data_IF_428038980800
#
_entry.id   IF_428038980800
#
_cell.length_a   1.000
_cell.length_b   1.000
_cell.length_c   1.000
_cell.angle_alpha   90.00
_cell.angle_beta   90.00
_cell.angle_gamma   90.00
#
_symmetry.space_group_name_H-M   'P 1'
#
loop_
_entity.id
_entity.type
_entity.pdbx_description
1 polymer ?
#
# COMPACT_ATOMS: atom_id res chain seq x y z
N UNK A 1 9.40 1.28 9.77
CA UNK A 1 8.27 2.52 9.74
C UNK A 1 9.36 3.45 10.22
N UNK A 2 8.50 4.68 9.72
CA UNK A 2 9.29 6.05 9.78
C UNK A 2 8.61 7.06 10.79
N UNK A 3 7.86 7.26 11.61
CA UNK A 3 7.04 8.19 12.06
C UNK A 3 7.73 9.33 13.34
N UNK A 4 6.92 10.46 13.40
CA UNK A 4 7.16 11.20 14.36
C UNK A 4 6.96 10.39 15.90
N UNK A 5 7.27 11.14 17.10
CA UNK A 5 7.21 10.88 18.63
C UNK A 5 5.37 10.45 18.75
N UNK A 6 4.80 11.13 18.42
CA UNK A 6 3.16 11.07 18.49
C UNK A 6 2.10 10.00 17.41
N UNK A 7 3.40 8.91 17.12
CA UNK A 7 3.07 6.90 17.52
C UNK A 7 3.65 5.83 17.49
N UNK A 8 3.18 5.52 17.64
CA UNK A 8 3.84 3.96 17.78
C UNK A 8 3.44 3.34 17.00
N UNK A 9 4.63 1.85 17.05
CA UNK A 9 4.54 0.39 16.27
C UNK A 9 4.27 -0.71 17.03
N UNK A 10 2.91 -0.95 17.20
CA UNK A 10 2.73 -2.21 17.97
C UNK A 10 2.06 -3.58 17.23
N UNK A 11 2.96 -4.80 17.04
CA UNK A 11 2.85 -6.19 16.69
C UNK A 11 1.61 -6.15 17.53
N UNK A 12 0.67 -7.01 16.91
CA UNK A 12 -0.67 -7.27 18.27
C UNK A 12 -1.45 -8.35 17.10
N UNK A 13 -2.21 -9.14 17.96
CA UNK A 13 -2.79 -10.38 17.48
C UNK A 13 -4.02 -9.93 16.08
N UNK A 14 -4.45 -11.11 15.62
CA UNK A 14 -5.43 -10.63 14.50
C UNK A 14 -6.61 -9.68 15.02
N UNK A 15 -7.07 -10.41 16.26
CA UNK A 15 -8.22 -9.87 16.94
C UNK A 15 -8.19 -8.49 17.37
N UNK A 16 -6.41 -8.37 17.76
CA UNK A 16 -6.44 -6.78 18.44
C UNK A 16 -6.54 -5.91 17.26
N UNK A 17 -6.11 -6.48 16.26
CA UNK A 17 -5.81 -5.66 14.86
C UNK A 17 -7.33 -5.36 14.79
N UNK A 18 -7.93 -6.11 14.38
CA UNK A 18 -9.27 -5.81 14.15
C UNK A 18 -10.27 -4.79 14.83
N UNK A 19 -10.13 -5.38 16.04
CA UNK A 19 -10.80 -4.49 17.23
C UNK A 19 -9.88 -3.10 17.99
N UNK A 20 -8.90 -2.67 16.93
CA UNK A 20 -8.03 -2.05 17.29
C UNK A 20 -7.69 -1.54 19.16
N UNK A 21 -7.39 -3.02 19.88
CA UNK A 21 -7.49 -3.25 21.07
C UNK A 21 -5.62 -3.12 21.39
N UNK A 22 -5.49 -1.79 22.15
CA UNK A 22 -4.26 -1.79 22.95
C UNK A 22 -4.21 -1.93 24.17
N UNK A 23 -2.78 -2.39 24.82
CA UNK A 23 -2.08 -2.91 25.94
C UNK A 23 -2.35 -4.76 25.94
N UNK A 24 -1.98 -5.36 24.95
CA UNK A 24 -2.28 -6.43 24.93
C UNK A 24 -1.15 -6.73 23.69
N UNK A 25 -0.01 -5.59 23.50
CA UNK A 25 1.36 -5.79 22.57
C UNK A 25 1.66 -7.01 22.79
N UNK A 26 2.28 -7.83 21.44
CA UNK A 26 3.47 -8.30 21.52
C UNK A 26 4.84 -8.10 21.90
N UNK A 27 4.79 -7.11 20.87
CA UNK A 27 6.00 -5.94 20.72
C UNK A 27 5.73 -4.46 20.79
N UNK A 28 6.22 -3.26 20.95
CA UNK A 28 6.38 -2.14 21.14
C UNK A 28 7.41 -1.25 20.82
N UNK A 29 7.22 -0.34 19.55
CA UNK A 29 8.02 0.51 19.71
C UNK A 29 7.72 2.01 19.13
N UNK A 30 8.24 3.37 19.96
CA UNK A 30 7.75 4.77 20.02
C UNK A 30 9.49 5.15 19.95
N UNK A 31 10.04 5.13 19.21
CA UNK A 31 11.44 4.99 18.92
C UNK A 31 11.32 6.56 17.66
N UNK A 32 10.03 6.22 16.75
CA UNK A 32 10.11 7.36 15.59
C UNK A 32 10.93 6.13 14.87
N UNK A 33 11.90 5.44 14.19
CA UNK A 33 12.16 5.07 13.39
C UNK A 33 12.44 2.98 13.97
N UNK A 34 11.14 2.28 13.31
CA UNK A 34 11.53 0.96 13.91
C UNK A 34 11.48 0.03 12.57
N UNK A 35 12.43 -1.00 12.88
CA UNK A 35 12.67 -1.74 11.80
C UNK A 35 12.40 -3.49 12.07
N UNK A 36 11.28 -4.46 11.68
CA UNK A 36 10.78 -5.30 12.22
C UNK A 36 11.38 -6.82 11.26
N UNK A 37 12.13 -7.68 11.63
CA UNK A 37 12.20 -8.48 11.31
C UNK A 37 11.09 -9.80 10.43
N UNK A 38 10.94 -9.89 9.79
CA UNK A 38 9.19 -11.08 9.66
C UNK A 38 10.07 -12.27 8.98
N UNK A 39 10.61 -13.16 9.97
CA UNK A 39 11.15 -14.66 9.90
C UNK A 39 9.99 -15.52 9.93
N UNK A 40 9.10 -15.31 10.03
CA UNK A 40 7.75 -16.41 10.26
C UNK A 40 6.67 -16.21 8.93
N UNK A 41 6.48 -16.98 8.31
CA UNK A 41 5.14 -17.30 7.16
C UNK A 41 3.97 -16.62 8.21
N UNK A 42 3.18 -16.30 7.78
CA UNK A 42 1.56 -15.86 8.08
C UNK A 42 1.48 -14.53 7.82
N UNK A 43 0.49 -14.17 8.81
CA UNK A 43 -0.08 -12.79 8.97
C UNK A 43 0.34 -12.12 10.01
N UNK A 44 1.57 -10.91 10.31
CA UNK A 44 1.50 -10.26 11.36
C UNK A 44 1.08 -8.75 10.83
N UNK A 45 0.53 -8.19 12.10
CA UNK A 45 -0.10 -7.25 12.37
C UNK A 45 0.57 -6.48 13.35
N UNK A 46 -0.01 -5.09 12.77
CA UNK A 46 1.11 -3.67 12.96
C UNK A 46 -0.18 -2.92 13.40
N UNK A 47 0.10 -2.07 14.75
CA UNK A 47 -1.29 -0.68 14.91
C UNK A 47 -0.37 0.28 15.33
N UNK A 48 -0.72 1.83 15.53
CA UNK A 48 -0.80 2.29 16.23
C UNK A 48 -1.41 2.39 17.41
N UNK A 49 -0.20 2.75 18.67
CA UNK A 49 -1.59 2.48 19.94
C UNK A 49 -1.99 3.71 20.53
N UNK A 50 -2.00 4.89 19.67
CA UNK A 50 -2.27 6.24 20.19
C UNK A 50 -3.41 6.31 19.91
N UNK A 51 -4.03 6.69 21.00
CA UNK A 51 -5.96 6.48 20.90
C UNK A 51 -5.93 7.37 19.42
N UNK A 52 -7.55 6.82 18.94
CA UNK A 52 -7.98 6.91 17.65
C UNK A 52 -7.42 6.24 16.62
N UNK A 53 -5.89 6.23 16.60
CA UNK A 53 -5.33 6.47 15.39
C UNK A 53 -5.07 5.02 14.50
N UNK A 54 -5.53 3.98 15.47
CA UNK A 54 -5.87 2.51 14.55
C UNK A 54 -7.49 2.73 14.13
N UNK A 55 -8.24 3.54 14.78
CA UNK A 55 -9.65 3.23 14.02
C UNK A 55 -9.59 4.25 12.82
N UNK A 56 -9.08 5.28 12.61
CA UNK A 56 -8.58 6.21 11.70
C UNK A 56 -7.89 5.37 10.34
N UNK A 57 -7.78 4.36 10.75
CA UNK A 57 -7.07 3.27 9.80
C UNK A 57 -5.25 3.27 9.55
N UNK A 58 -4.80 3.64 10.78
CA UNK A 58 -3.33 3.72 11.12
C UNK A 58 -2.67 2.17 11.66
N UNK A 59 -3.29 1.53 10.90
CA UNK A 59 -2.95 -0.21 11.15
C UNK A 59 -2.35 -0.95 9.48
N UNK A 60 -1.80 -1.58 9.77
CA UNK A 60 -1.63 -2.82 8.48
C UNK A 60 -0.89 -4.08 8.70
N UNK A 61 -1.22 -5.10 7.99
CA UNK A 61 -1.39 -5.97 7.92
C UNK A 61 -0.26 -6.77 6.86
N UNK A 62 0.58 -7.50 7.00
CA UNK A 62 1.40 -8.08 6.44
C UNK A 62 1.66 -9.47 5.92
N UNK A 63 1.72 -9.65 5.10
CA UNK A 63 1.23 -11.25 5.08
C UNK A 63 2.62 -11.99 4.21
N UNK A 64 3.56 -12.73 5.13
CA UNK A 64 4.80 -13.34 4.81
C UNK A 64 4.57 -14.96 4.20
N UNK A 65 5.47 -15.34 2.81
CA UNK A 65 4.67 -16.76 2.30
C UNK A 65 6.26 -17.12 3.12
N UNK A 66 5.34 -18.64 3.11
CA UNK A 66 6.77 -19.66 3.57
C UNK A 66 7.89 -19.73 2.44
N UNK A 67 8.93 -19.39 2.48
CA UNK A 67 10.39 -19.33 1.63
C UNK A 67 10.54 -21.23 1.39
N UNK A 68 9.50 -21.81 0.20
CA UNK A 68 9.94 -22.70 -0.43
C UNK A 68 11.02 -22.06 -1.36
N UNK A 69 12.34 -22.53 -0.85
CA UNK A 69 13.47 -22.70 -1.80
C UNK A 69 13.40 -23.70 -2.54
N UNK A 70 12.91 -23.44 -3.66
CA UNK A 70 12.68 -24.40 -5.15
C UNK A 70 13.61 -24.05 -5.62
N UNK A 71 14.90 -24.59 -5.21
CA UNK A 71 16.31 -24.44 -6.24
C UNK A 71 15.94 -25.10 -7.67
N UNK A 72 16.01 -23.63 -8.35
CA UNK A 72 15.71 -23.93 -10.23
C UNK A 72 17.17 -23.45 -9.96
N UNK A 73 17.59 -24.85 -10.49
CA UNK A 73 19.15 -24.70 -10.90
C UNK A 73 18.19 -24.30 -12.82
N UNK A 74 18.25 -23.14 -13.05
CA UNK A 74 18.32 -22.77 -14.31
C UNK A 74 19.28 -22.75 -14.94
N UNK A 75 19.24 -23.86 -15.83
CA UNK A 75 20.32 -24.09 -17.00
C UNK A 75 20.26 -23.39 -18.12
N UNK A 76 21.33 -22.57 -18.48
CA UNK A 76 21.29 -21.62 -19.15
C UNK A 76 21.47 -22.40 -20.88
N UNK A 77 19.98 -22.27 -21.17
CA UNK A 77 19.84 -22.54 -22.47
C UNK A 77 20.26 -21.37 -23.71
N UNK A 78 21.39 -21.36 -24.52
CA UNK A 78 21.48 -20.84 -25.28
C UNK A 78 20.94 -21.15 -26.55
N UNK A 79 19.97 -20.07 -26.99
CA UNK A 79 19.24 -20.30 -28.47
C UNK A 79 18.93 -19.20 -28.88
N UNK A 80 20.15 -18.40 -29.70
CA UNK A 80 19.49 -17.13 -30.68
C UNK A 80 20.79 -17.28 -31.45
N UNK A 81 20.08 -16.86 -32.83
CA UNK A 81 19.26 -15.76 -33.71
C UNK A 81 19.05 -16.45 -35.05
N UNK A 82 17.74 -15.81 -35.93
CA UNK A 82 17.82 -14.70 -36.56
C UNK A 82 16.65 -14.59 -37.05
N UNK A 83 15.52 -13.84 -37.25
CA UNK A 83 15.34 -12.03 -37.71
C UNK A 83 14.71 -12.96 -39.19
N UNK A 84 13.71 -12.28 -39.17
CA UNK A 84 12.73 -11.38 -40.36
C UNK A 84 11.92 -10.43 -39.97
N UNK A 85 12.07 -9.31 -40.79
CA UNK A 85 11.49 -7.62 -40.71
C UNK A 85 9.83 -7.75 -41.07
N UNK A 86 9.45 -6.95 -40.68
CA UNK A 86 8.58 -5.36 -41.41
C UNK A 86 7.89 -4.56 -40.19
N UNK A 87 8.26 -3.86 -39.26
CA UNK A 87 8.77 -2.40 -40.27
C UNK A 87 7.07 -1.36 -40.36
N UNK A 88 6.89 -0.87 -39.27
CA UNK A 88 6.96 0.93 -39.03
C UNK A 88 6.61 1.08 -38.05
N UNK A 89 7.45 2.03 -36.86
CA UNK A 89 7.18 3.32 -36.26
C UNK A 89 7.66 4.52 -36.59
N UNK A 90 7.13 5.54 -36.90
CA UNK A 90 7.76 6.39 -36.15
C UNK A 90 7.72 6.94 -35.45
N UNK A 91 8.36 7.01 -34.66
CA UNK A 91 8.94 8.13 -33.77
C UNK A 91 8.54 9.80 -32.85
N UNK A 92 8.79 9.42 -32.02
CA UNK A 92 8.97 11.03 -31.35
C UNK A 92 7.51 11.94 -31.04
N UNK A 93 7.81 11.87 -29.68
CA UNK A 93 8.15 13.40 -28.59
C UNK A 93 6.91 14.01 -28.37
N UNK A 94 6.94 14.00 -27.11
CA UNK A 94 5.92 15.24 -26.67
C UNK A 94 5.30 16.73 -26.88
N UNK A 95 3.98 16.34 -26.10
CA UNK A 95 3.70 17.59 -25.86
C UNK A 95 2.10 17.57 -25.00
N UNK A 96 2.04 18.49 -24.45
CA UNK A 96 0.71 18.44 -23.33
C UNK A 96 -0.31 18.97 -24.46
N UNK A 97 -1.76 18.44 -24.62
CA UNK A 97 -2.70 19.07 -25.18
C UNK A 97 -3.83 19.08 -24.37
N UNK A 98 -4.51 20.23 -23.43
CA UNK A 98 -5.33 20.30 -23.27
C UNK A 98 -6.20 20.38 -24.30
N UNK A 99 -7.13 19.76 -24.33
CA UNK A 99 -8.60 19.65 -24.54
C UNK A 99 -9.78 20.99 -24.08
N UNK A 100 -10.31 21.72 -24.66
CA UNK A 100 -10.77 22.48 -24.59
C UNK A 100 -12.45 22.49 -24.92
N UNK A 101 -13.44 22.40 -24.01
CA UNK A 101 -15.03 22.61 -23.87
C UNK A 101 -16.24 21.69 -24.90
N UNK A 102 -16.76 21.12 -24.34
CA UNK A 102 -17.89 21.33 -24.59
C UNK A 102 -18.93 20.51 -23.40
N UNK A 103 -18.83 20.71 -22.17
CA UNK A 103 -19.78 21.10 -21.83
C UNK A 103 -21.29 20.20 -21.31
N UNK A 104 -21.82 20.29 -20.00
CA UNK A 104 -22.82 19.75 -19.31
C UNK A 104 -22.59 18.50 -18.67
N UNK A 105 -22.14 18.38 -17.35
CA UNK A 105 -21.95 17.49 -16.13
C UNK A 105 -21.92 18.13 -15.38
N UNK A 106 -22.86 19.42 -14.59
CA UNK A 106 -22.52 20.60 -14.17
C UNK A 106 -24.13 20.92 -12.92
N UNK A 107 -24.50 19.48 -12.25
CA UNK A 107 -24.93 19.87 -11.11
C UNK A 107 -24.59 18.58 -10.07
N UNK A 108 -23.91 18.91 -9.91
CA UNK A 108 -22.96 18.43 -8.22
C UNK A 108 -22.12 19.70 -7.14
N UNK A 109 -22.97 20.66 -7.40
CA UNK A 109 -22.81 21.50 -6.12
C UNK A 109 -23.57 22.18 -5.75
N UNK A 110 -25.75 21.96 -5.87
CA UNK A 110 -26.61 22.03 -5.41
C UNK A 110 -27.05 21.34 -4.35
N UNK A 111 -26.49 20.53 -3.72
CA UNK A 111 -26.97 19.41 -2.58
C UNK A 111 -26.59 19.39 -0.91
N UNK A 112 -25.64 20.79 -1.05
CA UNK A 112 -24.65 20.63 -0.09
C UNK A 112 -25.02 21.94 1.19
N UNK A 113 -25.98 22.58 0.63
CA UNK A 113 -26.96 23.87 0.88
C UNK A 113 -28.73 23.49 1.52
N UNK A 114 -28.82 22.98 1.94
CA UNK A 114 -30.64 22.44 1.96
C UNK A 114 -30.52 21.73 3.67
N UNK A 115 -29.66 21.48 4.45
CA UNK A 115 -29.34 20.78 5.66
C UNK A 115 -29.02 21.78 6.62
N UNK A 116 -29.37 23.27 6.11
CA UNK A 116 -29.01 24.04 7.56
C UNK A 116 -30.68 24.47 8.29
N UNK A 117 -31.96 24.09 7.62
CA UNK A 117 -33.18 24.65 7.86
C UNK A 117 -34.40 23.19 7.90
N UNK A 118 -34.09 22.45 8.78
CA UNK A 118 -35.34 21.57 9.73
C UNK A 118 -34.51 20.82 10.93
#
# INVERSE_FOLDING_TARGET
FNYPTSHTVEEVSSSDYSACTVGKAISTDSTGATTINLKTAGTHYFICGVAGHCENGMKLAVKVESSSSSSSTDKPSTTSPSTTTTTKIPDSSSSWSLSPVLAFVTTWVALCVMMVVS
#
